data_IF_104610306016
#
_entry.id   IF_104610306016
#
_cell.length_a   1.000
_cell.length_b   1.000
_cell.length_c   1.000
_cell.angle_alpha   90.00
_cell.angle_beta   90.00
_cell.angle_gamma   90.00
#
_symmetry.space_group_name_H-M   'P 1'
#
loop_
_entity.id
_entity.type
_entity.pdbx_description
1 polymer ?
#
# COMPACT_ATOMS: atom_id res chain seq x y z
N UNK A 1 -72.94 40.52 11.30
CA UNK A 1 -73.23 40.13 12.41
C UNK A 1 -71.66 39.34 13.32
N UNK A 2 -71.19 39.99 14.23
CA UNK A 2 -70.65 38.88 15.76
C UNK A 2 -69.49 38.34 15.28
N UNK A 3 -67.86 38.83 15.42
CA UNK A 3 -67.59 39.47 16.66
C UNK A 3 -68.34 38.23 18.11
N UNK A 4 -66.80 38.04 19.10
CA UNK A 4 -65.76 38.83 19.16
C UNK A 4 -64.81 37.47 19.78
N UNK A 5 -63.51 37.55 20.58
CA UNK A 5 -63.22 38.37 21.14
C UNK A 5 -61.58 37.81 21.88
N UNK A 6 -60.67 39.13 22.29
CA UNK A 6 -59.71 38.44 22.97
C UNK A 6 -59.21 37.72 23.71
N UNK A 7 -58.05 37.39 24.62
CA UNK A 7 -57.48 37.53 25.87
C UNK A 7 -56.13 37.54 25.62
N UNK A 8 -55.35 38.01 26.56
CA UNK A 8 -54.06 38.36 27.35
C UNK A 8 -54.18 38.32 28.88
N UNK A 9 -53.09 36.89 29.39
CA UNK A 9 -52.77 37.17 30.75
C UNK A 9 -51.57 36.20 30.82
N UNK A 10 -50.35 36.55 31.13
CA UNK A 10 -49.35 36.92 32.35
C UNK A 10 -49.77 35.69 33.40
N UNK A 11 -48.68 34.87 33.81
CA UNK A 11 -47.63 34.81 34.45
C UNK A 11 -46.27 33.48 34.50
N UNK A 12 -45.48 33.82 35.36
CA UNK A 12 -43.92 32.82 34.92
C UNK A 12 -44.26 31.96 36.42
N UNK A 13 -43.27 30.94 36.53
CA UNK A 13 -41.52 31.30 35.78
C UNK A 13 -40.99 29.81 35.60
N UNK A 14 -39.59 30.23 35.01
CA UNK A 14 -38.50 29.33 35.33
C UNK A 14 -38.28 27.80 35.20
N UNK A 15 -37.60 27.44 34.12
CA UNK A 15 -35.62 27.75 34.14
C UNK A 15 -35.19 26.95 33.02
N UNK A 16 -34.16 28.05 33.16
CA UNK A 16 -32.58 27.99 32.09
C UNK A 16 -32.81 26.63 31.11
N UNK A 17 -32.57 27.28 29.51
CA UNK A 17 -30.64 27.20 28.95
C UNK A 17 -30.64 27.81 28.15
N UNK A 18 -29.20 28.42 28.37
CA UNK A 18 -28.93 29.62 27.19
C UNK A 18 -28.24 29.25 26.04
N UNK A 19 -28.50 29.78 24.69
CA UNK A 19 -27.75 29.42 23.76
C UNK A 19 -27.21 30.70 23.11
N UNK A 20 -26.24 30.65 23.38
CA UNK A 20 -25.40 32.24 22.76
C UNK A 20 -24.39 31.16 21.48
N UNK A 21 -24.58 31.75 20.66
CA UNK A 21 -23.87 31.45 19.25
C UNK A 21 -22.58 31.85 19.13
N UNK A 22 -21.68 31.03 18.60
CA UNK A 22 -20.32 30.94 18.23
C UNK A 22 -19.94 31.37 16.75
N UNK A 23 -18.90 32.74 16.30
CA UNK A 23 -19.10 33.04 15.38
C UNK A 23 -18.07 32.08 14.54
N UNK A 24 -17.88 31.55 13.49
CA UNK A 24 -17.20 31.22 12.89
C UNK A 24 -15.75 32.24 12.65
N UNK A 25 -14.73 31.74 13.27
CA UNK A 25 -13.39 32.48 13.10
C UNK A 25 -12.20 31.98 12.39
N UNK A 26 -11.73 31.74 11.15
CA UNK A 26 -11.13 30.77 10.77
C UNK A 26 -9.32 31.26 11.46
N UNK A 27 -8.63 30.36 11.75
CA UNK A 27 -6.75 29.74 11.87
C UNK A 27 -6.30 29.17 12.10
N UNK A 28 -5.45 28.50 11.31
CA UNK A 28 -4.46 27.63 11.56
C UNK A 28 -4.53 26.77 11.68
N UNK A 29 -4.66 25.50 10.99
CA UNK A 29 -4.37 23.96 10.65
C UNK A 29 -2.69 23.86 10.64
N UNK A 30 -2.35 23.94 11.84
CA UNK A 30 -1.41 23.55 12.19
C UNK A 30 -0.86 22.05 12.67
N UNK A 31 -0.30 21.24 11.22
CA UNK A 31 0.44 19.62 11.18
C UNK A 31 0.76 19.45 12.20
N UNK A 32 0.20 18.53 13.39
CA UNK A 32 1.19 18.24 14.65
C UNK A 32 -0.08 17.11 15.28
N UNK A 33 0.94 15.93 15.36
CA UNK A 33 0.26 14.72 16.34
C UNK A 33 -0.74 14.06 15.73
N UNK A 34 -0.15 13.20 14.64
CA UNK A 34 -0.91 11.74 14.38
C UNK A 34 -0.56 11.46 15.59
N UNK A 35 -1.31 11.06 16.69
CA UNK A 35 -1.72 10.13 17.42
C UNK A 35 -2.42 8.58 16.67
N UNK A 36 -1.28 7.38 17.21
CA UNK A 36 -1.35 5.95 16.56
C UNK A 36 -3.00 5.97 15.80
N UNK A 37 -2.89 6.16 14.62
CA UNK A 37 -4.49 5.63 14.23
C UNK A 37 -4.67 4.34 14.80
N UNK A 38 -5.72 4.12 15.14
CA UNK A 38 -6.27 2.95 16.21
C UNK A 38 -6.78 1.66 15.85
N UNK A 39 -5.95 1.47 14.74
CA UNK A 39 -6.43 0.44 13.39
C UNK A 39 -5.22 0.11 12.68
N UNK A 40 -4.28 0.71 13.02
CA UNK A 40 -3.02 -0.53 12.48
C UNK A 40 -2.74 -1.30 13.37
N UNK A 41 -3.10 -0.90 14.88
CA UNK A 41 -3.22 -1.77 16.19
C UNK A 41 -4.44 -2.55 16.17
N UNK A 42 -5.86 -2.50 15.18
CA UNK A 42 -6.25 -3.57 14.43
C UNK A 42 -5.84 -4.93 13.81
N UNK A 43 -4.83 -4.62 12.98
CA UNK A 43 -4.55 -5.83 12.22
C UNK A 43 -2.99 -6.65 13.41
N UNK A 44 -2.76 -5.35 13.69
CA UNK A 44 -1.38 -6.24 14.77
C UNK A 44 -1.77 -6.45 16.44
N UNK A 45 -3.09 -5.43 16.60
CA UNK A 45 -3.65 -7.00 17.81
C UNK A 45 -4.25 -8.22 17.41
N UNK A 46 -4.95 -8.32 16.05
CA UNK A 46 -5.37 -9.81 15.54
C UNK A 46 -4.09 -10.55 15.42
N UNK A 47 -2.91 -10.19 14.81
CA UNK A 47 -1.42 -10.86 14.25
C UNK A 47 -0.90 -11.15 15.74
N UNK A 48 -1.11 -10.26 17.08
CA UNK A 48 -1.07 -11.21 18.20
C UNK A 48 -2.16 -12.03 19.10
N UNK A 49 -2.95 -11.63 18.58
CA UNK A 49 -3.99 -12.31 19.20
C UNK A 49 -3.72 -13.93 18.41
N UNK A 50 -3.73 -14.15 16.96
CA UNK A 50 -3.29 -15.40 16.45
C UNK A 50 -2.07 -16.21 16.65
N UNK A 51 -0.89 -15.29 16.93
CA UNK A 51 0.25 -15.51 17.43
C UNK A 51 -0.11 -16.63 18.46
N UNK A 52 -1.00 -16.09 20.21
CA UNK A 52 -0.87 -16.60 21.55
C UNK A 52 -2.19 -18.07 21.27
N UNK A 53 -2.67 -17.88 20.17
CA UNK A 53 -3.96 -19.35 20.06
C UNK A 53 -3.12 -20.35 19.36
N UNK A 54 -3.27 -21.59 19.94
CA UNK A 54 -2.76 -22.48 19.68
C UNK A 54 -3.72 -23.49 18.33
N UNK A 55 -2.93 -24.03 17.55
CA UNK A 55 -3.42 -24.15 15.94
C UNK A 55 -4.28 -25.31 16.09
N UNK A 56 -4.56 -26.23 17.49
CA UNK A 56 -5.70 -27.17 17.62
C UNK A 56 -6.83 -26.68 17.89
N UNK A 57 -7.52 -25.44 18.10
CA UNK A 57 -8.65 -24.45 18.62
C UNK A 57 -8.86 -23.55 17.45
N UNK A 58 -9.96 -23.86 16.68
CA UNK A 58 -10.95 -23.01 15.67
C UNK A 58 -12.04 -22.73 16.96
N UNK A 59 -11.36 -21.18 17.91
CA UNK A 59 -12.15 -20.59 18.37
C UNK A 59 -12.19 -19.33 17.73
N UNK A 60 -13.50 -19.23 17.42
CA UNK A 60 -14.00 -17.81 16.31
C UNK A 60 -13.97 -16.44 17.66
N UNK A 61 -13.24 -15.47 17.13
CA UNK A 61 -12.83 -14.04 18.34
C UNK A 61 -13.79 -13.82 18.51
N UNK A 62 -15.19 -14.13 18.89
CA UNK A 62 -16.35 -13.43 19.75
C UNK A 62 -15.73 -13.11 20.84
N UNK A 63 -14.75 -13.39 21.42
CA UNK A 63 -14.61 -13.36 23.26
C UNK A 63 -12.98 -12.26 23.24
N UNK A 64 -13.40 -11.46 22.39
CA UNK A 64 -12.15 -10.12 22.86
C UNK A 64 -13.48 -8.93 23.10
N UNK A 65 -14.08 -9.14 24.41
CA UNK A 65 -15.05 -8.47 24.35
C UNK A 65 -14.71 -6.57 24.94
N UNK A 66 -14.53 -5.88 23.74
CA UNK A 66 -14.67 -4.54 23.62
C UNK A 66 -16.14 -3.87 23.72
N UNK A 67 -16.71 -3.85 24.53
CA UNK A 67 -17.99 -3.69 24.86
C UNK A 67 -18.94 -2.21 23.72
N UNK A 68 -19.42 -2.11 22.71
CA UNK A 68 -20.46 -1.91 22.06
C UNK A 68 -21.53 -2.28 21.35
N UNK A 69 -22.58 -2.83 22.44
CA UNK A 69 -23.64 -3.48 21.88
C UNK A 69 -24.71 -2.41 21.07
N UNK A 70 -25.49 -2.87 20.26
CA UNK A 70 -26.82 -2.38 19.35
C UNK A 70 -26.42 -2.26 17.70
N UNK A 71 -28.10 -2.67 16.86
CA UNK A 71 -28.99 -3.60 17.65
C UNK A 71 -28.44 -4.70 16.13
N UNK A 72 -29.36 -6.13 16.30
CA UNK A 72 -30.41 -6.26 14.63
C UNK A 72 -30.96 -6.02 13.93
N UNK A 73 -30.85 -5.76 12.64
CA UNK A 73 -32.27 -6.03 11.86
C UNK A 73 -32.10 -6.86 10.96
N UNK A 74 -33.04 -7.20 10.29
CA UNK A 74 -33.47 -8.66 9.24
C UNK A 74 -34.25 -8.39 8.23
N UNK A 75 -34.04 -9.58 7.15
CA UNK A 75 -34.77 -9.21 5.88
C UNK A 75 -33.62 -8.75 4.94
N UNK A 76 -33.17 -9.42 3.54
CA UNK A 76 -34.12 -10.55 3.34
C UNK A 76 -34.36 -10.38 1.77
N UNK A 77 -33.86 -10.70 0.61
CA UNK A 77 -34.17 -10.47 -0.75
C UNK A 77 -33.29 -10.93 -1.89
N UNK A 78 -33.65 -11.64 -2.45
CA UNK A 78 -33.02 -12.33 -3.32
C UNK A 78 -32.50 -11.83 -4.86
N UNK A 79 -31.12 -12.23 -5.43
CA UNK A 79 -31.64 -12.59 -7.67
C UNK A 79 -31.92 -11.55 -8.17
N UNK A 80 -31.14 -10.80 -8.81
CA UNK A 80 -30.91 -11.15 -10.06
C UNK A 80 -29.58 -11.03 -11.23
N UNK A 81 -29.15 -12.00 -12.10
CA UNK A 81 -27.91 -11.54 -13.00
C UNK A 81 -28.54 -10.76 -14.19
N UNK A 82 -27.70 -9.20 -14.77
CA UNK A 82 -27.53 -9.06 -15.70
C UNK A 82 -26.52 -8.71 -16.22
N UNK A 83 -26.40 -9.09 -17.72
CA UNK A 83 -24.47 -8.94 -18.72
C UNK A 83 -24.57 -7.35 -18.91
N UNK A 84 -23.36 -7.40 -18.53
CA UNK A 84 -22.60 -6.10 -19.32
C UNK A 84 -21.47 -6.20 -20.38
N UNK A 85 -21.38 -5.66 -21.30
CA UNK A 85 -20.64 -6.12 -22.89
C UNK A 85 -19.81 -4.69 -22.61
N UNK A 86 -18.54 -4.43 -23.49
CA UNK A 86 -17.80 -3.48 -23.30
C UNK A 86 -18.39 -2.27 -23.86
N UNK A 87 -17.86 -1.48 -23.61
CA UNK A 87 -18.06 -0.24 -24.06
C UNK A 87 -16.77 0.03 -24.95
N UNK A 88 -16.79 0.15 -26.24
CA UNK A 88 -15.55 0.51 -26.94
C UNK A 88 -15.35 2.16 -27.30
N UNK A 89 -14.26 2.83 -27.56
CA UNK A 89 -13.87 3.91 -27.70
C UNK A 89 -14.41 5.23 -28.41
N UNK A 90 -14.55 6.47 -27.19
CA UNK A 90 -15.47 7.55 -28.28
C UNK A 90 -14.22 8.46 -28.46
N UNK A 91 -13.32 9.41 -29.15
CA UNK A 91 -12.47 9.89 -29.40
C UNK A 91 -13.00 11.56 -28.60
N UNK A 92 -11.94 12.16 -27.90
CA UNK A 92 -12.95 13.72 -27.43
C UNK A 92 -11.39 14.42 -27.92
N UNK A 93 -11.39 15.40 -28.13
CA UNK A 93 -10.55 16.26 -28.36
C UNK A 93 -9.13 16.57 -27.33
N UNK A 94 -7.94 16.66 -27.69
CA UNK A 94 -7.32 17.11 -26.69
C UNK A 94 -6.99 18.69 -26.47
N UNK A 95 -6.88 19.07 -25.46
CA UNK A 95 -6.72 20.44 -25.18
C UNK A 95 -5.16 20.33 -25.11
N UNK A 96 -4.37 20.81 -25.98
CA UNK A 96 -2.72 21.31 -25.74
C UNK A 96 -2.80 22.16 -24.87
N UNK A 97 -2.30 21.31 -23.69
CA UNK A 97 -1.38 21.98 -22.61
C UNK A 97 0.36 21.74 -23.33
N UNK A 98 0.97 22.69 -23.33
CA UNK A 98 2.21 22.59 -23.25
C UNK A 98 2.90 23.49 -21.87
N UNK A 99 3.27 22.24 -21.54
CA UNK A 99 4.06 21.90 -19.65
C UNK A 99 5.58 21.47 -20.70
N UNK A 100 6.80 22.53 -19.94
CA UNK A 100 7.38 22.42 -20.29
C UNK A 100 8.46 21.29 -19.05
N UNK A 101 8.82 20.25 -19.83
CA UNK A 101 9.50 18.73 -19.16
C UNK A 101 10.55 19.05 -18.12
N UNK A 102 10.81 20.19 -17.45
CA UNK A 102 11.88 21.06 -16.78
C UNK A 102 11.61 21.24 -15.28
N UNK A 103 10.08 20.64 -14.38
CA UNK A 103 9.85 20.79 -13.26
C UNK A 103 11.30 20.23 -12.44
N UNK A 104 11.96 18.98 -12.40
CA UNK A 104 12.41 18.20 -11.46
C UNK A 104 14.46 18.25 -11.85
N UNK A 105 14.31 18.54 -13.06
CA UNK A 105 15.73 18.59 -13.74
C UNK A 105 17.20 19.48 -12.71
N UNK A 106 16.38 20.58 -11.92
CA UNK A 106 17.10 21.03 -10.98
C UNK A 106 16.72 20.86 -9.94
N UNK A 107 16.35 20.02 -8.98
CA UNK A 107 15.69 19.77 -7.94
C UNK A 107 17.00 18.93 -6.77
N UNK A 108 18.26 18.57 -7.43
CA UNK A 108 19.24 19.09 -6.19
C UNK A 108 19.92 20.18 -5.93
N UNK A 109 19.37 20.95 -6.54
CA UNK A 109 20.18 22.66 -5.41
C UNK A 109 19.02 23.62 -5.01
N UNK A 110 17.80 22.95 -4.94
CA UNK A 110 16.57 23.77 -4.84
C UNK A 110 16.08 23.26 -3.87
N UNK A 111 16.02 22.22 -3.31
CA UNK A 111 15.18 22.20 -1.43
C UNK A 111 15.90 22.89 -0.37
N UNK A 112 16.42 24.35 -0.73
CA UNK A 112 17.05 25.17 0.34
C UNK A 112 16.77 26.51 0.26
N UNK A 113 15.58 26.64 -0.90
CA UNK A 113 15.15 28.27 -1.01
C UNK A 113 13.85 28.37 -1.77
N UNK A 114 12.77 28.57 -1.17
CA UNK A 114 11.60 29.36 -1.24
C UNK A 114 10.90 29.36 0.07
N UNK A 115 10.64 30.28 0.70
CA UNK A 115 9.90 29.95 2.11
C UNK A 115 8.61 30.05 1.91
N UNK A 116 7.99 29.23 2.30
CA UNK A 116 6.35 28.99 2.11
C UNK A 116 5.98 28.11 3.69
N UNK A 117 6.21 28.60 4.90
CA UNK A 117 6.36 28.27 6.28
C UNK A 117 5.11 27.05 6.04
N UNK A 118 4.82 25.88 5.68
CA UNK A 118 4.65 25.00 6.20
C UNK A 118 5.87 24.27 7.46
N UNK A 119 5.99 23.74 8.38
CA UNK A 119 6.99 23.26 8.94
C UNK A 119 7.53 22.15 8.11
N UNK A 120 8.69 22.11 7.82
CA UNK A 120 9.30 20.41 6.82
C UNK A 120 9.54 20.46 8.55
N UNK A 121 8.63 19.13 8.81
CA UNK A 121 8.52 18.01 9.76
C UNK A 121 9.20 17.22 9.08
N UNK A 122 10.40 16.51 9.72
CA UNK A 122 11.43 15.60 9.34
C UNK A 122 10.37 14.24 9.20
N UNK A 123 9.94 14.10 8.19
CA UNK A 123 9.57 13.03 7.60
C UNK A 123 10.38 11.71 7.47
N UNK A 124 11.55 11.39 7.61
CA UNK A 124 12.50 10.49 7.17
C UNK A 124 12.12 9.17 9.14
N UNK A 125 11.81 9.74 9.19
CA UNK A 125 10.90 8.54 11.04
C UNK A 125 9.57 8.49 11.04
N UNK A 126 8.92 8.93 10.02
CA UNK A 126 8.04 8.77 9.75
C UNK A 126 7.09 6.77 10.02
N UNK A 127 7.74 6.42 9.32
CA UNK A 127 7.57 4.84 8.71
C UNK A 127 7.72 3.92 9.63
N UNK A 128 8.16 4.42 10.96
CA UNK A 128 8.64 4.11 12.19
C UNK A 128 7.48 3.59 13.30
N UNK A 129 6.31 4.53 12.80
CA UNK A 129 5.10 4.34 13.93
C UNK A 129 4.81 2.73 13.51
N UNK A 130 4.72 2.39 12.24
CA UNK A 130 4.54 1.35 11.53
C UNK A 130 5.36 -0.19 11.77
N UNK A 131 6.53 -0.05 12.43
CA UNK A 131 7.43 -0.68 12.66
C UNK A 131 6.35 -2.10 13.45
N UNK A 132 6.49 -3.83 13.28
CA UNK A 132 6.01 -4.63 14.18
C UNK A 132 6.66 -4.60 15.48
N UNK A 133 5.23 -4.21 16.36
CA UNK A 133 5.63 -4.12 17.69
C UNK A 133 5.87 -5.63 18.23
N UNK A 134 7.19 -5.11 19.41
CA UNK A 134 7.73 -6.34 19.97
C UNK A 134 7.00 -7.60 20.69
N UNK A 135 5.92 -7.24 21.19
CA UNK A 135 4.33 -7.88 21.64
C UNK A 135 4.04 -8.98 20.81
N UNK A 136 4.00 -8.48 19.09
CA UNK A 136 3.76 -9.26 18.50
C UNK A 136 4.81 -10.47 17.65
N UNK A 137 5.76 -9.78 17.87
CA UNK A 137 7.29 -10.89 17.51
C UNK A 137 7.60 -11.66 18.62
N UNK A 138 7.53 -11.14 20.19
CA UNK A 138 7.40 -11.84 21.30
C UNK A 138 6.31 -13.24 21.08
N UNK A 139 5.18 -12.69 20.90
CA UNK A 139 4.24 -14.00 20.72
C UNK A 139 4.17 -14.80 19.83
N UNK A 140 4.93 -14.68 18.25
CA UNK A 140 5.36 -15.31 17.22
C UNK A 140 6.61 -16.18 17.93
N UNK A 141 7.66 -15.41 18.27
CA UNK A 141 9.12 -16.60 19.31
C UNK A 141 8.17 -17.20 20.24
N UNK A 142 7.17 -16.95 21.43
CA UNK A 142 6.83 -17.81 22.34
C UNK A 142 5.66 -19.19 21.56
N UNK A 143 5.43 -19.08 20.20
CA UNK A 143 5.07 -20.04 19.33
C UNK A 143 5.84 -20.74 18.81
N UNK A 144 6.96 -20.42 18.11
CA UNK A 144 7.59 -20.99 17.87
C UNK A 144 8.51 -22.14 18.61
N UNK A 145 8.93 -21.32 19.77
CA UNK A 145 9.81 -21.98 20.36
C UNK A 145 9.42 -23.20 21.87
N UNK A 146 7.69 -23.07 21.50
CA UNK A 146 6.88 -23.42 22.83
C UNK A 146 6.68 -22.63 24.08
N UNK A 147 5.77 -22.62 24.78
CA UNK A 147 5.68 -21.56 26.40
C UNK A 147 6.21 -21.50 27.04
N UNK A 148 7.81 -21.97 27.16
CA UNK A 148 8.76 -21.40 28.09
C UNK A 148 9.86 -21.10 27.93
N UNK A 149 9.82 -20.44 26.93
CA UNK A 149 11.44 -19.46 26.10
C UNK A 149 10.95 -18.28 26.20
N UNK A 150 12.04 -17.64 27.21
CA UNK A 150 11.93 -16.01 27.03
C UNK A 150 12.71 -15.86 26.08
N UNK A 151 13.48 -16.44 25.14
CA UNK A 151 14.89 -15.95 24.40
C UNK A 151 14.01 -15.54 22.83
N UNK A 152 14.72 -14.52 22.30
CA UNK A 152 14.72 -14.07 20.86
C UNK A 152 14.63 -15.43 19.89
N UNK A 153 13.61 -15.52 18.73
CA UNK A 153 14.22 -16.50 18.05
C UNK A 153 15.18 -16.17 16.96
N UNK A 154 16.40 -16.64 16.97
CA UNK A 154 17.53 -16.75 15.79
C UNK A 154 17.35 -17.38 14.69
N UNK A 155 16.63 -16.64 13.68
CA UNK A 155 16.94 -17.43 12.49
C UNK A 155 17.16 -18.58 11.59
N UNK A 156 16.80 -19.38 11.01
CA UNK A 156 17.57 -19.98 10.04
C UNK A 156 18.84 -19.65 9.57
N UNK A 157 18.53 -18.94 8.83
CA UNK A 157 19.88 -18.18 7.80
C UNK A 157 20.49 -17.07 9.02
N UNK A 158 20.32 -16.42 10.26
CA UNK A 158 21.30 -16.09 10.70
C UNK A 158 21.78 -16.86 11.82
N UNK A 159 21.20 -17.98 11.93
CA UNK A 159 22.31 -19.05 12.67
C UNK A 159 23.46 -19.80 11.88
N UNK A 160 23.11 -19.75 10.45
CA UNK A 160 23.74 -20.38 9.21
C UNK A 160 24.69 -19.28 9.11
N UNK A 161 25.08 -18.15 9.06
CA UNK A 161 25.78 -17.05 8.75
C UNK A 161 26.58 -16.61 9.21
N UNK A 162 28.12 -16.73 9.02
CA UNK A 162 29.20 -15.96 10.14
C UNK A 162 29.47 -14.86 9.17
N UNK A 163 28.64 -14.10 8.43
CA UNK A 163 28.67 -12.19 7.61
C UNK A 163 27.39 -12.62 7.95
N UNK A 164 26.69 -11.47 8.26
CA UNK A 164 25.04 -10.95 7.98
C UNK A 164 24.77 -11.27 6.94
N UNK A 165 25.02 -11.36 5.48
CA UNK A 165 25.02 -11.73 4.20
C UNK A 165 23.92 -12.75 4.12
N UNK A 166 22.83 -12.33 3.91
CA UNK A 166 21.42 -13.18 3.20
C UNK A 166 20.56 -12.98 4.36
N UNK A 167 20.92 -12.64 5.92
CA UNK A 167 19.65 -12.03 7.15
C UNK A 167 19.21 -10.82 6.60
N UNK A 168 18.00 -10.49 6.65
CA UNK A 168 17.29 -9.48 6.05
C UNK A 168 17.68 -7.86 6.67
N UNK A 169 18.55 -7.31 5.84
CA UNK A 169 18.86 -5.94 6.31
C UNK A 169 18.26 -4.49 5.04
N UNK A 170 17.05 -5.15 4.72
CA UNK A 170 15.85 -3.87 3.86
C UNK A 170 15.15 -3.96 4.39
N UNK A 171 14.57 -2.73 4.49
CA UNK A 171 13.37 -2.60 5.22
C UNK A 171 12.16 -3.23 4.42
N UNK A 172 11.15 -3.55 4.91
CA UNK A 172 9.80 -4.27 4.50
C UNK A 172 8.94 -3.76 4.87
N UNK A 173 7.92 -3.30 3.95
CA UNK A 173 6.15 -3.00 3.97
C UNK A 173 5.57 -3.94 3.59
N UNK A 174 4.25 -4.72 4.74
CA UNK A 174 3.28 -5.48 4.61
C UNK A 174 2.10 -4.40 4.63
N UNK A 175 1.23 -4.02 3.27
CA UNK A 175 0.77 -3.42 2.99
C UNK A 175 -0.90 -4.74 3.77
N UNK A 176 -1.79 -4.31 4.74
CA UNK A 176 -2.76 -4.87 4.99
C UNK A 176 -4.44 -4.20 5.29
N UNK A 177 -5.05 -4.56 4.98
CA UNK A 177 -6.57 -3.72 5.33
C UNK A 177 -6.84 -4.22 6.61
N UNK A 178 -7.24 -2.89 7.69
CA UNK A 178 -7.15 -2.92 9.39
C UNK A 178 -8.33 -3.59 9.67
N UNK A 179 -9.53 -3.90 8.87
CA UNK A 179 -10.92 -4.36 9.31
C UNK A 179 -10.72 -5.88 8.72
N UNK A 180 -9.48 -6.56 8.25
CA UNK A 180 -9.92 -7.94 7.36
C UNK A 180 -9.18 -8.76 8.46
N UNK A 181 -9.83 -9.70 8.85
CA UNK A 181 -9.26 -10.94 9.65
C UNK A 181 -8.12 -11.62 8.71
N UNK A 182 -8.77 -11.95 7.55
CA UNK A 182 -8.04 -12.69 6.74
C UNK A 182 -6.14 -12.14 6.33
N UNK A 183 -6.59 -10.71 6.32
CA UNK A 183 -5.33 -9.84 5.77
C UNK A 183 -4.50 -10.26 7.30
N UNK A 184 -4.91 -10.11 8.27
CA UNK A 184 -4.59 -10.31 9.88
C UNK A 184 -3.84 -11.97 10.08
N UNK A 185 -4.63 -12.82 9.47
CA UNK A 185 -4.33 -14.08 9.24
C UNK A 185 -2.78 -14.09 8.42
N UNK A 186 -3.16 -13.62 7.28
CA UNK A 186 -2.23 -14.05 6.43
C UNK A 186 -0.67 -12.92 6.38
N UNK A 187 -0.63 -11.71 7.20
CA UNK A 187 0.41 -11.23 7.81
C UNK A 187 0.79 -11.76 9.05
N UNK A 188 0.25 -12.42 9.64
CA UNK A 188 0.96 -13.47 10.75
C UNK A 188 2.00 -14.64 10.52
N UNK A 189 0.84 -15.04 9.11
CA UNK A 189 1.77 -16.25 8.43
C UNK A 189 3.09 -15.56 7.62
N UNK A 190 3.20 -14.07 6.82
CA UNK A 190 4.00 -13.66 6.71
C UNK A 190 5.17 -13.68 7.74
N UNK A 191 4.72 -12.58 8.94
CA UNK A 191 6.00 -12.69 9.80
C UNK A 191 6.30 -13.82 10.59
N UNK A 192 5.78 -15.23 11.13
CA UNK A 192 6.35 -16.39 11.31
C UNK A 192 7.24 -17.09 10.29
N UNK A 193 6.42 -16.73 8.88
CA UNK A 193 7.90 -17.29 7.82
C UNK A 193 9.41 -16.12 8.02
N UNK A 194 9.00 -14.86 7.87
CA UNK A 194 10.37 -14.03 8.08
C UNK A 194 10.96 -13.94 9.38
N UNK A 195 10.46 -13.85 10.63
CA UNK A 195 10.78 -14.48 11.49
C UNK A 195 11.75 -16.09 11.56
N UNK A 196 11.34 -17.08 11.01
CA UNK A 196 11.95 -18.12 10.81
C UNK A 196 13.23 -18.41 9.94
N UNK A 197 13.06 -17.61 9.20
CA UNK A 197 14.25 -17.46 8.08
C UNK A 197 15.42 -16.46 8.57
N UNK A 198 14.90 -15.36 8.99
CA UNK A 198 15.78 -14.46 9.22
C UNK A 198 16.06 -13.75 10.74
N UNK A 199 15.07 -14.17 11.53
CA UNK A 199 15.08 -14.14 12.76
C UNK A 199 14.38 -12.82 13.80
N UNK A 200 14.26 -13.21 14.68
CA UNK A 200 12.96 -12.51 15.40
C UNK A 200 13.13 -10.18 15.49
N UNK A 201 15.27 -10.28 15.76
CA UNK A 201 15.44 -9.13 15.43
C UNK A 201 15.47 -8.15 14.44
N UNK A 202 15.98 -8.58 13.31
CA UNK A 202 15.72 -8.07 11.82
C UNK A 202 14.05 -7.93 11.52
N UNK A 203 12.84 -8.63 11.91
CA UNK A 203 11.88 -8.83 11.95
C UNK A 203 11.02 -7.56 12.24
N UNK A 204 11.51 -7.28 13.63
CA UNK A 204 11.39 -6.14 14.37
C UNK A 204 11.87 -4.94 13.84
N UNK A 205 12.89 -4.97 13.43
CA UNK A 205 13.81 -3.42 13.64
C UNK A 205 13.47 -2.87 12.15
N UNK A 206 12.99 -3.76 11.15
CA UNK A 206 13.14 -3.86 9.77
C UNK A 206 11.28 -3.74 9.00
N UNK A 207 10.17 -4.60 9.81
CA UNK A 207 9.26 -4.78 8.78
C UNK A 207 8.30 -3.95 9.50
N UNK A 208 7.50 -3.31 8.22
CA UNK A 208 6.38 -2.51 9.26
C UNK A 208 4.77 -3.11 8.62
N UNK A 209 3.57 -2.62 8.92
CA UNK A 209 2.86 -2.72 8.64
C UNK A 209 1.99 -1.88 8.77
N UNK A 210 1.85 -1.71 7.00
CA UNK A 210 1.15 -0.46 6.43
C UNK A 210 -0.31 -0.38 5.72
N UNK A 211 -1.36 0.92 6.25
CA UNK A 211 -2.25 0.62 6.31
C UNK A 211 -2.90 0.66 4.54
N UNK A 212 -3.65 -0.32 4.17
CA UNK A 212 -4.74 -0.42 2.98
C UNK A 212 -5.98 0.86 2.76
N UNK A 213 -5.96 1.26 2.17
CA UNK A 213 -6.80 2.54 1.46
C UNK A 213 -8.36 2.02 1.04
N UNK A 214 -9.24 2.26 1.98
CA UNK A 214 -10.57 1.94 1.67
C UNK A 214 -11.31 3.45 1.41
N UNK A 215 -11.20 3.52 0.07
CA UNK A 215 -11.95 4.63 -0.82
C UNK A 215 -13.72 5.32 -0.28
N UNK A 216 -13.94 4.02 0.02
CA UNK A 216 -15.47 3.52 0.07
C UNK A 216 -15.91 4.57 1.90
N UNK A 217 -15.03 4.38 2.81
CA UNK A 217 -14.91 4.87 3.81
C UNK A 217 -14.61 6.47 3.48
N UNK A 218 -13.69 6.51 2.74
CA UNK A 218 -13.62 8.37 2.93
C UNK A 218 -14.98 9.83 3.09
N UNK A 219 -14.73 10.30 3.98
CA UNK A 219 -13.26 10.94 4.04
C UNK A 219 -12.43 10.34 5.43
N UNK A 220 -13.38 9.30 6.00
CA UNK A 220 -12.54 8.77 6.76
C UNK A 220 -10.98 7.93 5.97
N UNK A 221 -9.84 8.96 7.15
CA UNK A 221 -8.88 7.66 6.53
C UNK A 221 -7.64 8.70 5.04
N UNK A 222 -8.79 9.84 4.89
CA UNK A 222 -8.37 10.35 3.64
C UNK A 222 -7.03 10.58 3.72
N UNK A 223 -6.44 11.24 4.66
CA UNK A 223 -5.10 11.55 5.08
C UNK A 223 -3.82 10.31 4.70
N UNK A 224 -4.73 9.08 4.44
CA UNK A 224 -3.53 8.28 3.67
C UNK A 224 -3.10 8.50 2.50
N UNK A 225 -4.30 9.06 1.75
CA UNK A 225 -4.48 9.08 0.45
C UNK A 225 -4.12 10.75 -0.39
N UNK A 226 -3.95 11.63 0.92
CA UNK A 226 -3.09 13.14 1.06
C UNK A 226 -2.02 12.38 1.13
N UNK A 227 -1.40 12.08 2.22
CA UNK A 227 0.31 11.51 2.16
C UNK A 227 0.96 10.59 0.80
N UNK A 228 0.28 9.58 -0.12
CA UNK A 228 -0.01 9.18 -1.00
C UNK A 228 0.76 10.11 -2.38
N UNK A 229 -0.69 11.61 -2.18
CA UNK A 229 -0.38 12.21 -3.04
C UNK A 229 0.78 13.62 -3.08
N UNK A 230 1.58 13.36 -1.56
CA UNK A 230 2.02 14.45 -0.95
C UNK A 230 3.05 15.33 -2.12
N UNK A 231 4.11 14.22 -3.06
CA UNK A 231 4.93 14.86 -4.09
C UNK A 231 4.19 14.93 -5.04
N UNK A 232 3.28 15.34 -5.55
CA UNK A 232 1.94 15.76 -6.86
C UNK A 232 1.55 17.28 -6.03
N UNK A 233 0.91 16.93 -5.07
CA UNK A 233 -0.28 18.12 -4.03
C UNK A 233 1.33 19.10 -4.16
N UNK A 234 2.29 19.16 -3.56
CA UNK A 234 2.92 20.32 -4.04
C UNK A 234 3.60 20.97 -4.91
N UNK A 235 3.38 20.27 -6.07
CA UNK A 235 3.34 20.73 -7.83
C UNK A 235 1.90 21.08 -8.41
N UNK A 236 0.98 20.93 -7.75
CA UNK A 236 -0.43 20.48 -8.49
C UNK A 236 -1.57 20.76 -7.35
N UNK A 237 -2.28 21.80 -8.19
CA UNK A 237 -3.70 21.68 -6.62
C UNK A 237 -4.52 20.72 -7.38
N UNK A 238 -5.48 20.52 -6.68
CA UNK A 238 -6.47 19.33 -6.87
C UNK A 238 -7.55 19.19 -8.06
N UNK A 239 -7.78 20.63 -8.33
CA UNK A 239 -7.85 21.21 -9.34
C UNK A 239 -7.60 20.76 -10.88
N UNK A 240 -5.96 21.01 -10.72
CA UNK A 240 -5.36 20.12 -11.82
C UNK A 240 -5.51 18.69 -11.75
N UNK A 241 -5.15 18.24 -10.48
CA UNK A 241 -5.20 16.87 -10.83
C UNK A 241 -6.82 16.08 -10.98
N UNK A 242 -7.29 17.05 -11.28
CA UNK A 242 -8.82 16.44 -11.37
C UNK A 242 -8.96 15.94 -12.98
N UNK A 243 -7.80 16.07 -13.80
CA UNK A 243 -7.95 16.08 -15.16
C UNK A 243 -6.58 15.09 -15.30
N UNK A 244 -5.86 14.36 -14.24
CA UNK A 244 -5.06 13.35 -14.57
C UNK A 244 -5.80 11.69 -13.81
N UNK A 245 -5.47 10.35 -14.47
CA UNK A 245 -6.10 9.60 -14.40
C UNK A 245 -6.04 8.73 -13.24
N UNK A 246 -6.80 8.19 -12.79
CA UNK A 246 -6.97 7.49 -10.97
C UNK A 246 -6.68 8.36 -10.22
N UNK A 247 -5.85 9.24 -10.38
CA UNK A 247 -5.51 10.40 -9.17
C UNK A 247 -6.93 11.48 -9.12
N UNK A 248 -7.65 11.87 -10.21
CA UNK A 248 -8.46 12.60 -10.55
C UNK A 248 -9.96 11.95 -9.48
N UNK A 249 -9.79 10.65 -8.96
CA UNK A 249 -10.43 10.30 -8.20
C UNK A 249 -10.41 10.79 -6.64
N UNK A 250 -8.97 11.07 -6.33
CA UNK A 250 -8.79 12.04 -5.19
C UNK A 250 -9.57 13.41 -5.29
N UNK A 251 -8.98 14.26 -6.52
CA UNK A 251 -9.44 15.70 -7.01
C UNK A 251 -11.10 15.32 -6.95
N UNK A 252 -11.51 14.61 -7.34
CA UNK A 252 -13.00 14.87 -7.62
C UNK A 252 -14.37 14.27 -6.49
N UNK A 253 -13.95 14.24 -5.18
CA UNK A 253 -14.78 14.15 -3.96
C UNK A 253 -15.46 15.15 -4.21
N UNK A 254 -16.74 15.09 -3.18
CA UNK A 254 -17.74 15.89 -2.76
C UNK A 254 -17.19 17.01 -1.59
N UNK A 255 -17.76 17.77 -1.61
CA UNK A 255 -17.52 18.92 -0.90
C UNK A 255 -17.52 18.47 0.97
N UNK A 256 -18.20 16.99 0.96
CA UNK A 256 -18.48 16.21 2.32
C UNK A 256 -17.09 15.43 2.47
N UNK A 257 -16.44 15.18 1.62
CA UNK A 257 -15.07 14.34 1.00
C UNK A 257 -15.39 12.59 0.76
N UNK A 258 -16.45 12.63 0.03
CA UNK A 258 -16.98 11.01 0.17
C UNK A 258 -16.64 11.46 -1.82
N UNK A 259 -16.14 10.42 -2.49
CA UNK A 259 -16.10 10.03 -3.65
C UNK A 259 -17.93 10.33 -4.71
N UNK A 260 -17.55 11.54 -5.58
CA UNK A 260 -19.02 11.44 -6.16
C UNK A 260 -19.26 10.74 -7.09
N UNK A 261 -18.18 10.00 -7.89
CA UNK A 261 -18.78 9.09 -8.76
C UNK A 261 -18.83 7.43 -8.48
N UNK A 262 -20.21 6.85 -8.92
CA UNK A 262 -20.83 5.82 -8.04
C UNK A 262 -19.93 4.47 -8.20
N UNK A 263 -19.61 4.72 -9.47
CA UNK A 263 -18.60 3.14 -9.70
C UNK A 263 -17.77 3.29 -9.00
N UNK A 264 -16.57 4.44 -8.93
CA UNK A 264 -15.57 4.22 -8.26
C UNK A 264 -16.26 3.93 -6.59
N UNK A 265 -17.14 3.25 -5.89
CA UNK A 265 -17.72 3.03 -4.96
C UNK A 265 -17.85 1.79 -4.89
N UNK A 266 -17.37 1.11 -6.28
CA UNK A 266 -17.99 -0.08 -6.31
C UNK A 266 -16.62 -1.22 -6.29
N UNK A 267 -17.15 -2.46 -6.08
CA UNK A 267 -15.67 -3.17 -6.48
C UNK A 267 -16.04 -4.06 -8.04
N UNK A 268 -15.28 -4.06 -8.67
CA UNK A 268 -14.03 -4.25 -8.25
C UNK A 268 -12.76 -2.77 -7.95
N UNK A 269 -13.64 -1.41 -8.88
CA UNK A 269 -13.13 -0.60 -9.15
C UNK A 269 -12.36 0.11 -7.98
N UNK A 270 -13.49 0.44 -6.64
CA UNK A 270 -13.27 1.12 -5.25
C UNK A 270 -11.94 -0.04 -4.67
N UNK A 271 -11.72 -1.26 -5.27
CA UNK A 271 -10.39 -1.94 -4.43
C UNK A 271 -9.28 -1.49 -5.54
N UNK A 272 -8.84 -1.64 -6.37
CA UNK A 272 -8.02 -0.70 -7.49
C UNK A 272 -7.78 0.67 -7.38
N UNK A 273 -8.48 1.41 -7.08
CA UNK A 273 -8.47 2.54 -6.49
C UNK A 273 -7.70 2.18 -4.98
N UNK A 274 -8.17 1.69 -4.50
CA UNK A 274 -7.34 1.77 -2.78
C UNK A 274 -6.08 0.92 -2.87
N UNK A 275 -5.98 -0.42 -3.60
CA UNK A 275 -4.24 -0.95 -3.46
C UNK A 275 -3.35 0.75 -4.66
N UNK A 276 -3.76 1.42 -5.25
CA UNK A 276 -2.83 2.15 -5.68
C UNK A 276 -2.63 3.13 -5.24
N UNK A 277 -3.34 3.79 -4.36
CA UNK A 277 -3.15 4.68 -2.93
C UNK A 277 -2.81 4.11 -2.15
N UNK A 278 -2.37 2.44 -1.71
CA UNK A 278 -1.49 2.02 -0.41
C UNK A 278 -0.06 1.56 -1.19
N UNK A 279 0.41 1.72 -2.60
CA UNK A 279 1.22 1.62 -3.04
C UNK A 279 2.35 2.78 -3.74
N UNK A 280 1.75 3.67 -3.64
CA UNK A 280 1.50 5.43 -3.44
C UNK A 280 2.07 5.64 -2.19
N UNK A 281 1.61 5.15 -1.27
CA UNK A 281 1.62 5.70 0.44
C UNK A 281 2.99 4.99 0.70
N UNK A 282 2.97 3.90 0.32
CA UNK A 282 4.20 3.07 0.86
C UNK A 282 5.36 3.49 -0.28
N UNK A 283 5.28 4.19 -1.35
CA UNK A 283 6.74 4.70 -1.97
C UNK A 283 7.20 6.02 -1.69
N UNK A 284 5.95 6.78 -1.30
CA UNK A 284 5.91 7.82 -0.84
C UNK A 284 6.80 7.76 0.97
N UNK A 285 6.68 7.00 1.51
CA UNK A 285 7.20 6.37 2.94
C UNK A 285 8.62 5.96 2.37
N UNK A 286 8.71 5.03 1.58
CA UNK A 286 10.12 4.45 1.57
C UNK A 286 11.60 5.82 1.07
N UNK A 287 10.39 6.82 0.17
CA UNK A 287 11.53 7.79 -0.51
C UNK A 287 11.66 8.79 1.13
N UNK A 288 10.65 9.20 2.06
CA UNK A 288 11.00 10.29 2.71
C UNK A 288 12.17 9.52 4.23
N UNK A 289 12.12 8.08 4.26
CA UNK A 289 12.99 7.36 4.81
C UNK A 289 13.88 7.23 4.57
N UNK A 290 14.33 8.05 2.93
CA UNK A 290 15.56 7.37 2.65
C UNK A 290 16.03 6.60 2.11
N UNK A 291 15.53 5.59 1.99
CA UNK A 291 15.77 3.81 1.81
C UNK A 291 16.66 3.83 0.40
N UNK A 292 17.65 3.13 0.50
CA UNK A 292 18.39 3.23 -1.09
C UNK A 292 17.26 1.44 -1.91
N UNK A 293 16.49 0.52 -0.63
CA UNK A 293 15.82 -0.56 -1.89
C UNK A 293 14.64 -0.60 -0.93
N UNK A 294 13.60 -0.89 -0.98
CA UNK A 294 12.60 -1.22 -0.22
C UNK A 294 11.94 -2.54 -0.52
N UNK A 295 11.68 -3.43 0.22
CA UNK A 295 10.69 -4.92 0.03
C UNK A 295 8.99 -4.51 0.12
N UNK A 296 8.17 -4.87 -0.58
CA UNK A 296 6.70 -4.48 -0.97
C UNK A 296 6.03 -5.56 -0.92
N UNK A 297 5.30 -5.91 -0.08
CA UNK A 297 4.09 -7.11 0.03
C UNK A 297 2.97 -6.68 0.46
N UNK A 298 2.11 -7.70 -0.59
CA UNK A 298 0.51 -6.89 0.08
C UNK A 298 0.27 -8.64 1.14
N UNK A 299 -0.64 -8.39 1.73
CA UNK A 299 -1.25 -9.19 3.08
C UNK A 299 -0.83 -11.05 2.37
N UNK A 300 -1.26 -11.19 1.34
CA UNK A 300 -1.31 -12.36 0.30
C UNK A 300 -0.21 -12.47 0.05
N UNK A 301 0.75 -12.09 -0.07
CA UNK A 301 2.08 -12.21 -1.13
C UNK A 301 2.62 -13.42 -0.24
N UNK A 302 2.09 -14.40 1.18
CA UNK A 302 2.73 -15.55 1.51
C UNK A 302 2.27 -16.66 0.51
N UNK A 303 0.79 -16.25 -0.42
CA UNK A 303 -0.09 -17.48 -1.38
C UNK A 303 0.92 -18.15 -2.12
N UNK A 304 0.92 -19.40 -2.12
CA UNK A 304 1.85 -20.05 -3.52
C UNK A 304 1.71 -20.00 -4.90
N UNK A 305 0.29 -19.32 -4.97
CA UNK A 305 0.10 -18.79 -6.52
C UNK A 305 0.45 -17.79 -6.89
N UNK A 306 0.77 -16.97 -5.86
CA UNK A 306 1.61 -15.31 -5.94
C UNK A 306 2.91 -15.48 -6.04
N UNK A 307 3.78 -16.50 -5.32
CA UNK A 307 4.95 -16.10 -4.96
C UNK A 307 5.89 -16.61 -5.52
N UNK A 308 7.22 -16.27 -5.89
CA UNK A 308 7.96 -16.89 -6.83
C UNK A 308 9.13 -17.53 -6.55
N UNK A 309 9.71 -17.56 -5.21
CA UNK A 309 10.57 -18.04 -4.26
C UNK A 309 10.07 -17.84 -2.76
N UNK A 310 10.67 -18.93 -2.14
CA UNK A 310 10.98 -18.98 -0.84
C UNK A 310 11.13 -17.48 -0.27
N UNK A 311 10.99 -16.95 1.05
CA UNK A 311 11.18 -15.81 1.37
C UNK A 311 12.49 -15.95 2.40
N UNK A 312 13.21 -17.00 2.34
CA UNK A 312 14.65 -17.10 2.44
C UNK A 312 15.65 -15.98 1.60
N UNK A 313 14.73 -16.22 0.36
CA UNK A 313 15.96 -15.38 -0.81
C UNK A 313 15.53 -13.67 -0.73
N UNK A 314 14.80 -13.03 0.01
CA UNK A 314 14.52 -11.58 0.10
C UNK A 314 15.83 -11.10 0.01
N UNK A 315 16.67 -11.02 0.85
CA UNK A 315 17.80 -10.34 1.33
C UNK A 315 18.74 -10.37 -0.10
N UNK A 316 19.03 -12.21 -0.33
CA UNK A 316 19.95 -12.30 -1.42
C UNK A 316 19.44 -11.85 -2.48
N UNK A 317 18.21 -11.93 -3.19
CA UNK A 317 18.46 -10.52 -4.32
C UNK A 317 18.34 -9.48 -4.47
N UNK A 318 17.96 -8.77 -2.88
CA UNK A 318 18.66 -7.49 -2.79
C UNK A 318 20.20 -7.26 -3.16
N UNK A 319 21.00 -8.16 -2.67
CA UNK A 319 22.22 -8.48 -2.56
C UNK A 319 22.66 -8.55 -3.98
N UNK A 320 22.28 -9.10 -4.73
CA UNK A 320 21.85 -9.25 -6.01
C UNK A 320 21.65 -8.20 -7.40
N UNK A 321 20.78 -7.26 -6.94
CA UNK A 321 20.15 -6.56 -7.97
C UNK A 321 21.41 -5.88 -8.80
N UNK A 322 20.95 -5.82 -9.96
CA UNK A 322 21.29 -4.56 -11.01
C UNK A 322 21.44 -3.60 -10.60
N UNK A 323 22.91 -3.05 -10.67
CA UNK A 323 22.84 -1.32 -10.40
C UNK A 323 21.89 -0.70 -11.06
N UNK A 324 21.45 -1.04 -12.14
CA UNK A 324 20.41 -0.19 -13.13
C UNK A 324 18.93 -0.54 -13.11
N UNK A 325 18.81 -1.23 -11.66
CA UNK A 325 16.87 -1.76 -11.27
C UNK A 325 16.16 -0.52 -10.71
N UNK A 326 15.38 -0.65 -11.36
CA UNK A 326 14.17 0.48 -10.65
C UNK A 326 13.02 -0.63 -9.80
N UNK A 327 12.48 -1.76 -10.46
CA UNK A 327 11.73 -2.49 -9.75
C UNK A 327 12.05 -4.24 -10.00
N UNK A 328 11.75 -4.90 -9.08
CA UNK A 328 12.25 -6.31 -9.09
C UNK A 328 11.05 -7.16 -8.40
N UNK A 329 10.36 -7.99 -9.69
CA UNK A 329 9.13 -8.39 -8.84
C UNK A 329 9.01 -10.00 -8.28
N UNK A 330 9.16 -9.99 -7.35
CA UNK A 330 9.39 -11.04 -6.28
C UNK A 330 8.11 -12.32 -6.63
N UNK A 331 7.09 -11.90 -7.50
CA UNK A 331 5.60 -12.49 -7.54
C UNK A 331 5.96 -13.30 -7.74
N UNK A 332 5.25 -14.47 -8.79
CA UNK A 332 5.42 -15.97 -9.02
C UNK A 332 5.11 -15.21 -10.90
N UNK A 333 5.88 -15.61 -11.65
CA UNK A 333 5.56 -14.74 -13.23
C UNK A 333 6.45 -15.81 -13.71
N UNK A 334 6.28 -15.75 -14.86
CA UNK A 334 6.66 -17.09 -16.11
C UNK A 334 8.05 -16.77 -16.44
N UNK A 335 9.28 -17.09 -16.58
CA UNK A 335 10.63 -16.93 -16.78
C UNK A 335 10.13 -15.61 -18.07
N UNK A 336 11.09 -14.88 -18.00
CA UNK A 336 10.60 -13.68 -18.97
C UNK A 336 11.47 -13.07 -19.50
N UNK A 337 12.03 -12.62 -20.78
CA UNK A 337 13.01 -11.88 -20.89
C UNK A 337 14.41 -12.40 -20.59
N UNK A 338 15.19 -11.42 -20.75
CA UNK A 338 17.05 -11.97 -20.83
C UNK A 338 17.47 -12.83 -19.60
N UNK A 339 17.48 -13.50 -19.29
CA UNK A 339 18.07 -14.15 -17.74
C UNK A 339 19.77 -13.01 -18.16
N UNK A 340 19.60 -12.35 -16.70
CA UNK A 340 20.40 -11.44 -16.13
C UNK A 340 21.61 -12.29 -15.26
N UNK A 341 21.28 -12.79 -14.03
CA UNK A 341 22.33 -13.60 -13.06
C UNK A 341 21.20 -14.74 -12.59
N UNK A 342 22.20 -16.05 -12.16
CA UNK A 342 21.86 -16.87 -11.52
C UNK A 342 22.90 -16.69 -10.20
N UNK A 343 22.07 -17.25 -8.92
CA UNK A 343 22.42 -17.33 -7.65
C UNK A 343 21.86 -18.03 -6.49
N UNK A 344 22.82 -18.31 -5.42
CA UNK A 344 21.29 -19.05 -4.44
C UNK A 344 21.30 -18.58 -3.28
N UNK A 345 20.42 -18.85 -2.78
CA UNK A 345 19.67 -18.07 -1.30
C UNK A 345 20.46 -18.53 -0.36
N UNK A 346 20.83 -18.62 1.07
CA UNK A 346 21.21 -18.87 1.98
C UNK A 346 20.79 -20.25 2.46
N UNK A 347 19.81 -21.30 2.12
CA UNK A 347 19.08 -22.74 2.14
C UNK A 347 20.01 -23.04 1.37
N UNK A 348 20.34 -22.81 -0.07
CA UNK A 348 20.90 -23.31 -1.08
C UNK A 348 20.14 -23.29 -2.25
N UNK A 349 18.72 -22.88 -2.32
CA UNK A 349 18.17 -22.97 -3.61
C UNK A 349 18.65 -22.05 -4.55
N UNK A 350 18.15 -22.40 -5.64
CA UNK A 350 18.80 -22.01 -6.92
C UNK A 350 17.74 -20.59 -7.38
N UNK A 351 18.09 -19.32 -7.73
CA UNK A 351 17.04 -18.08 -7.91
C UNK A 351 17.97 -18.16 -9.00
N UNK A 352 17.16 -17.54 -10.07
CA UNK A 352 17.17 -17.22 -11.33
C UNK A 352 16.76 -15.50 -11.87
N UNK A 353 17.21 -14.49 -12.01
CA UNK A 353 16.78 -13.52 -12.01
C UNK A 353 16.94 -13.27 -13.79
N UNK A 354 15.87 -12.32 -14.21
CA UNK A 354 15.55 -11.91 -15.59
C UNK A 354 15.35 -10.29 -15.92
N UNK A 355 15.64 -10.03 -16.49
CA UNK A 355 15.71 -8.48 -17.00
C UNK A 355 14.47 -9.01 -17.99
N UNK A 356 13.08 -7.78 -17.83
CA UNK A 356 11.63 -8.01 -18.32
C UNK A 356 12.29 -7.78 -19.87
N UNK A 357 12.53 -7.61 -21.28
CA UNK A 357 13.16 -7.54 -22.09
C UNK A 357 11.69 -7.92 -23.51
N UNK A 358 10.91 -9.00 -23.07
CA UNK A 358 9.80 -9.19 -23.68
C UNK A 358 8.81 -8.50 -23.19
N UNK A 359 7.50 -8.42 -24.46
CA UNK A 359 5.91 -7.97 -24.34
C UNK A 359 5.46 -9.19 -23.89
N UNK A 360 5.74 -9.80 -22.74
CA UNK A 360 4.43 -10.14 -21.78
C UNK A 360 3.90 -9.56 -20.71
N UNK A 361 2.29 -8.83 -21.03
CA UNK A 361 1.34 -8.50 -20.22
C UNK A 361 1.14 -9.59 -19.11
N UNK A 362 1.62 -9.20 -17.98
CA UNK A 362 0.73 -10.19 -16.77
C UNK A 362 0.43 -8.90 -15.55
N UNK A 363 -0.59 -9.38 -15.16
CA UNK A 363 -1.53 -8.38 -13.80
C UNK A 363 -1.39 -9.37 -12.44
N UNK A 364 -1.63 -9.09 -11.47
CA UNK A 364 -0.99 -9.41 -9.80
C UNK A 364 0.07 -8.47 -9.46
N UNK A 365 0.36 -8.14 -8.18
CA UNK A 365 1.35 -7.37 -7.50
C UNK A 365 1.11 -7.58 -6.00
N UNK A 366 1.55 -8.94 -6.09
CA UNK A 366 1.35 -9.24 -4.27
C UNK A 366 3.32 -8.99 -3.87
N UNK A 367 3.84 -9.22 -4.51
CA UNK A 367 5.26 -9.05 -3.92
C UNK A 367 6.62 -8.48 -4.99
N UNK A 368 6.66 -7.66 -4.49
CA UNK A 368 8.36 -6.92 -4.96
C UNK A 368 9.41 -5.78 -4.32
N UNK A 369 10.28 -5.58 -5.07
CA UNK A 369 11.68 -4.26 -4.44
C UNK A 369 11.53 -3.54 -5.52
N UNK A 370 11.37 -2.31 -4.69
CA UNK A 370 11.38 -1.07 -5.46
C UNK A 370 12.99 -0.63 -5.20
N UNK A 371 13.57 0.49 -6.10
CA UNK A 371 15.17 1.03 -5.72
C UNK A 371 14.61 2.22 -5.27
N UNK A 372 15.58 3.45 -4.72
CA UNK A 372 15.29 4.68 -4.20
C UNK A 372 14.82 5.36 -5.66
N UNK A 373 15.38 5.17 -6.87
CA UNK A 373 14.90 5.57 -8.21
C UNK A 373 13.48 5.44 -8.74
N UNK A 374 13.12 4.21 -8.48
CA UNK A 374 11.99 3.97 -8.46
C UNK A 374 10.72 5.07 -8.40
N UNK A 375 10.93 5.48 -7.32
CA UNK A 375 9.83 6.27 -6.90
C UNK A 375 10.17 7.95 -8.00
N UNK A 376 11.62 8.69 -7.66
CA UNK A 376 12.32 9.54 -8.26
C UNK A 376 11.77 9.49 -9.98
N UNK A 377 11.82 8.25 -10.74
CA UNK A 377 11.10 8.09 -12.19
C UNK A 377 9.29 8.25 -12.04
N UNK A 378 8.92 7.44 -11.18
CA UNK A 378 7.16 7.52 -10.45
C UNK A 378 6.58 9.05 -10.40
N UNK A 379 7.24 9.60 -9.28
CA UNK A 379 6.93 10.80 -9.14
C UNK A 379 6.64 12.15 -10.43
N UNK A 380 7.75 11.61 -10.83
CA UNK A 380 7.71 12.58 -12.27
C UNK A 380 6.66 12.13 -13.19
N UNK A 381 6.29 10.92 -13.61
CA UNK A 381 5.15 10.82 -14.32
C UNK A 381 4.05 10.60 -13.73
N UNK A 382 3.66 10.38 -12.19
CA UNK A 382 2.37 10.65 -11.50
C UNK A 382 1.97 12.10 -11.75
N UNK A 383 3.19 13.05 -11.67
CA UNK A 383 2.55 14.79 -11.86
C UNK A 383 2.45 15.46 -13.23
N UNK A 384 3.03 14.42 -14.15
CA UNK A 384 2.62 15.03 -15.72
C UNK A 384 1.66 14.00 -16.73
N UNK A 385 1.19 12.89 -15.80
CA UNK A 385 0.62 11.79 -16.51
C UNK A 385 -0.52 10.93 -15.78
N UNK A 386 -0.56 11.17 -14.31
CA UNK A 386 -1.24 10.55 -13.24
C UNK A 386 -1.01 9.06 -13.22
N UNK A 387 -1.85 8.55 -12.82
CA UNK A 387 -1.27 6.60 -12.43
C UNK A 387 -2.24 5.86 -13.33
N UNK A 388 -2.48 4.45 -13.37
CA UNK A 388 -3.26 3.48 -13.69
C UNK A 388 -3.47 2.35 -12.28
N UNK A 389 -3.99 1.51 -12.80
CA UNK A 389 -4.03 0.04 -12.35
C UNK A 389 -2.99 -0.58 -11.37
N UNK A 390 -2.74 -0.35 -10.33
CA UNK A 390 -0.99 -0.46 -9.92
C UNK A 390 -0.16 -1.43 -10.46
N UNK A 391 -1.11 -2.60 -10.53
CA UNK A 391 -0.33 -4.13 -10.81
C UNK A 391 -0.26 -3.88 -12.41
N UNK A 392 -1.17 -3.40 -13.38
CA UNK A 392 -0.84 -4.13 -14.22
C UNK A 392 -0.53 -2.67 -15.41
N UNK A 393 -0.31 -1.67 -14.39
CA UNK A 393 0.60 -0.43 -14.96
C UNK A 393 1.94 -1.04 -14.92
N UNK A 394 2.52 -1.41 -13.44
CA UNK A 394 3.91 -1.17 -13.32
C UNK A 394 4.38 -2.58 -14.36
N UNK A 395 3.31 -3.80 -14.09
CA UNK A 395 4.00 -5.32 -15.09
C UNK A 395 3.65 -5.30 -16.27
N UNK A 396 2.90 -4.70 -16.87
CA UNK A 396 2.10 -4.61 -18.69
C UNK A 396 2.10 -2.95 -18.96
N UNK A 397 2.59 -2.08 -18.74
CA UNK A 397 2.50 -1.04 -19.14
C UNK A 397 4.33 -0.29 -18.97
N UNK A 398 4.64 0.23 -17.68
CA UNK A 398 5.73 0.55 -17.38
C UNK A 398 7.51 -0.31 -17.28
N UNK A 399 7.04 -1.49 -16.91
CA UNK A 399 7.93 -2.56 -17.17
C UNK A 399 8.56 -3.05 -18.53
N UNK A 400 7.53 -2.98 -19.62
CA UNK A 400 7.42 -4.31 -20.84
C UNK A 400 7.16 -2.99 -21.88
N UNK A 401 6.12 -2.13 -21.71
CA UNK A 401 6.19 -1.49 -22.97
C UNK A 401 6.91 -0.34 -23.21
N UNK A 402 7.45 -0.30 -24.24
CA UNK A 402 8.56 0.94 -24.78
C UNK A 402 7.58 2.13 -25.21
N UNK A 403 7.49 3.16 -24.72
CA UNK A 403 6.61 4.56 -24.70
C UNK A 403 7.46 5.82 -24.82
N UNK A 404 8.88 5.70 -24.73
CA UNK A 404 9.40 6.99 -24.27
C UNK A 404 10.71 6.96 -25.73
N UNK A 405 10.89 7.99 -25.72
CA UNK A 405 11.98 8.61 -26.33
C UNK A 405 13.28 8.28 -25.46
N UNK A 406 14.70 8.31 -26.47
CA UNK A 406 15.94 8.53 -25.64
C UNK A 406 15.73 9.80 -24.93
N UNK A 407 15.50 10.46 -24.72
CA UNK A 407 15.48 11.80 -23.19
C UNK A 407 14.21 11.17 -22.56
N UNK A 408 13.84 10.07 -22.09
CA UNK A 408 12.69 10.16 -21.39
C UNK A 408 11.59 10.33 -21.30
N UNK A 409 11.13 11.19 -22.30
CA UNK A 409 9.80 12.13 -22.49
C UNK A 409 8.53 10.57 -23.10
N UNK A 410 7.55 10.53 -22.55
CA UNK A 410 6.78 9.90 -22.63
C UNK A 410 5.92 10.20 -24.14
N UNK A 411 5.76 9.18 -25.17
CA UNK A 411 5.39 9.72 -26.22
C UNK A 411 3.76 9.01 -27.02
N UNK A 412 3.64 7.21 -26.58
CA UNK A 412 2.00 7.06 -26.60
C UNK A 412 2.57 5.54 -26.26
N UNK A 413 1.02 4.76 -25.67
CA UNK A 413 1.05 3.55 -25.14
C UNK A 413 0.93 2.16 -26.38
N UNK A 414 1.14 3.05 -27.65
CA UNK A 414 0.30 2.29 -29.18
C UNK A 414 1.33 1.46 -29.64
N UNK A 415 0.46 0.10 -29.97
CA UNK A 415 1.19 -1.09 -31.21
C UNK A 415 2.26 -0.77 -32.18
N UNK A 416 1.84 0.72 -32.88
CA UNK A 416 2.47 1.28 -33.70
C UNK A 416 3.08 2.98 -33.41
N UNK A 417 2.98 2.73 -32.19
CA UNK A 417 3.30 4.78 -31.78
C UNK A 417 4.60 5.07 -31.25
N UNK A 418 5.61 4.14 -31.15
CA UNK A 418 6.97 4.53 -30.92
C UNK A 418 7.50 5.20 -29.81
N UNK A 419 7.17 4.56 -28.73
CA UNK A 419 8.49 4.35 -27.72
C UNK A 419 9.66 3.64 -28.52
N UNK A 420 10.67 3.76 -28.06
CA UNK A 420 11.98 3.08 -28.58
C UNK A 420 12.15 2.49 -26.76
N UNK A 421 12.37 2.98 -25.85
CA UNK A 421 12.69 2.72 -24.40
C UNK A 421 10.87 2.89 -23.47
N UNK A 422 11.70 1.60 -22.73
CA UNK A 422 10.63 1.38 -21.49
C UNK A 422 11.17 2.44 -19.99
N UNK A 423 9.88 2.78 -19.33
CA UNK A 423 10.52 3.63 -18.13
C UNK A 423 10.88 3.34 -17.08
N UNK A 424 11.28 1.79 -17.01
CA UNK A 424 11.55 1.07 -15.58
C UNK A 424 12.24 0.30 -16.31
N UNK A 425 13.99 -0.05 -15.56
CA UNK A 425 14.48 -1.01 -15.86
C UNK A 425 13.89 -2.12 -14.43
N UNK A 426 13.37 -3.11 -15.24
CA UNK A 426 12.29 -4.55 -14.57
C UNK A 426 12.87 -5.57 -14.40
N UNK A 427 12.66 -6.23 -13.58
CA UNK A 427 13.17 -7.62 -13.43
C UNK A 427 12.56 -8.04 -12.42
N UNK A 428 12.67 -9.34 -12.90
CA UNK A 428 11.68 -10.62 -11.86
C UNK A 428 12.59 -12.12 -11.30
N UNK A 429 11.97 -12.36 -10.18
CA UNK A 429 12.75 -13.76 -10.06
C UNK A 429 12.10 -14.79 -9.69
N UNK A 430 12.98 -16.07 -9.79
CA UNK A 430 11.93 -17.11 -10.19
C UNK A 430 12.90 -18.09 -9.44
N UNK A 431 12.61 -19.04 -8.53
CA UNK A 431 13.64 -20.02 -7.49
C UNK A 431 12.72 -21.62 -8.58
N UNK A 432 13.57 -21.84 -8.97
CA UNK A 432 13.33 -23.46 -10.33
C UNK A 432 12.69 -24.68 -8.97
N UNK A 433 11.68 -25.47 -9.34
CA UNK A 433 10.55 -25.88 -8.61
C UNK A 433 10.08 -25.27 -7.58
N UNK A 434 10.28 -24.32 -7.24
CA UNK A 434 9.36 -23.55 -6.24
C UNK A 434 7.70 -23.81 -6.14
N UNK A 435 7.03 -24.55 -5.56
CA UNK A 435 5.89 -24.05 -5.27
C UNK A 435 5.74 -24.08 -3.77
N UNK A 436 5.60 -22.96 -3.21
CA UNK A 436 5.38 -22.82 -2.00
C UNK A 436 4.09 -23.85 -1.02
N UNK A 437 4.77 -24.45 -0.17
CA UNK A 437 3.89 -25.82 -0.42
C UNK A 437 2.19 -25.01 0.89
N UNK A 438 1.20 -25.16 -0.20
CA UNK A 438 0.36 -24.92 1.25
C UNK A 438 0.35 -26.14 1.89
N UNK A 439 0.05 -25.77 3.26
CA UNK A 439 0.31 -27.14 4.14
C UNK A 439 -1.44 -27.49 4.25
N UNK A 440 -1.46 -28.62 3.60
CA UNK A 440 -2.70 -29.07 3.16
C UNK A 440 -3.79 -29.42 4.27
N UNK A 441 -2.66 -29.39 5.49
CA UNK A 441 -3.54 -29.95 6.51
C UNK A 441 -4.15 -28.25 7.19
N UNK A 442 -4.81 -27.52 6.30
CA UNK A 442 -5.66 -26.82 6.60
C UNK A 442 -7.15 -27.76 6.96
N UNK A 443 -8.12 -27.24 7.94
CA UNK A 443 -8.83 -28.26 8.31
C UNK A 443 -9.96 -28.23 7.06
N UNK A 444 -10.23 -29.79 6.54
CA UNK A 444 -11.65 -29.84 5.80
C UNK A 444 -12.55 -29.64 6.54
N UNK A 445 -13.61 -28.64 6.32
CA UNK A 445 -15.39 -28.20 6.91
C UNK A 445 -15.28 -29.12 6.55
#
# INVERSE_FOLDING_TARGET
MTASETSRGERAPLLASGDEGMRASSSGGGWGRFALGAGTLGVIAACAALATTPASTDVGLKTLGIGLSLPRDTRGGALHHASTRPVAGGALEEPKLVLSSSVFDDEDAALGSHSGRASEEDDSERDRQFLVPTTVIDALTEKMNGKTSKHSYVGSIAKKSSSHRGVLATPVYVVAMEKSENDARRTAELLERLVRFHGADAVRDLVHITPGVDVTAWPKKIELAEYALKSVLSVRSEKQMAGLPWIETYASRGKDGRLRDPNARRFPLSHHIGCLFAHMHDWQMSFDARYENTVIFEADATDPSLLGMELSGVQTVVDHAPEDYDLIFLTARKPEGKLAKTFKDPLGNELKMYHLTDLNEEAGLSSYIVSSRFFKKMRRYIVDHGADMVDAWLSAKLCVKPAFDAKGKFVAWEENGGGEYRYLSCYSVKQDGFRSVVSDDFPKT
#
